data_IF_781290565667
#
_entry.id   IF_781290565667
#
_cell.length_a   1.000
_cell.length_b   1.000
_cell.length_c   1.000
_cell.angle_alpha   90.00
_cell.angle_beta   90.00
_cell.angle_gamma   90.00
#
_symmetry.space_group_name_H-M   'P 1'
#
loop_
_entity.id
_entity.type
_entity.pdbx_description
1 polymer ?
#
# COMPACT_ATOMS: atom_id res chain seq x y z
N UNK A 1 -4.13 -5.15 7.21
CA UNK A 1 -5.38 -5.15 7.98
C UNK A 1 -6.05 -3.98 8.18
N UNK A 2 -7.50 -3.46 8.34
CA UNK A 2 -8.29 -2.54 8.52
C UNK A 2 -8.90 -2.43 9.85
N UNK A 3 -8.25 -1.74 10.83
CA UNK A 3 -9.16 -2.17 12.58
C UNK A 3 -9.24 -3.45 12.83
N UNK A 4 -7.97 -4.43 12.51
CA UNK A 4 -8.26 -5.73 13.32
C UNK A 4 -8.82 -6.88 11.97
N UNK A 5 -9.46 -6.14 11.12
CA UNK A 5 -10.03 -7.12 9.56
C UNK A 5 -8.73 -7.60 8.78
N UNK A 6 -8.66 -8.85 9.31
CA UNK A 6 -7.47 -9.40 8.60
C UNK A 6 -7.52 -9.69 7.03
N UNK A 7 -9.05 -9.84 6.61
CA UNK A 7 -9.24 -10.21 5.02
C UNK A 7 -9.52 -9.35 4.72
N UNK A 8 -9.12 -8.35 4.99
CA UNK A 8 -9.07 -6.66 4.54
C UNK A 8 -7.29 -6.92 3.49
N UNK A 9 -6.76 -6.30 2.56
CA UNK A 9 -5.75 -5.30 2.67
C UNK A 9 -4.96 -5.21 3.43
N UNK A 10 -3.41 -5.81 3.10
CA UNK A 10 -2.64 -5.06 4.02
C UNK A 10 -2.55 -3.49 4.61
N UNK A 11 -2.46 -3.38 5.59
CA UNK A 11 -2.55 -1.72 6.14
C UNK A 11 -1.60 -0.43 5.37
N UNK A 12 -0.41 -1.03 5.03
CA UNK A 12 0.71 -0.47 3.82
C UNK A 12 0.14 -0.07 2.59
N UNK A 13 -0.35 -1.31 2.22
CA UNK A 13 -0.72 -1.18 1.09
C UNK A 13 -1.79 -0.15 0.77
N UNK A 14 -3.06 -0.33 1.46
CA UNK A 14 -4.37 0.60 1.57
C UNK A 14 -3.50 1.83 1.67
N UNK A 15 -3.01 2.57 2.32
CA UNK A 15 -2.46 3.60 3.07
C UNK A 15 -1.86 4.46 1.68
N UNK A 16 -0.76 3.22 0.91
CA UNK A 16 -0.10 3.63 -0.42
C UNK A 16 -0.90 4.50 -1.53
N UNK A 17 -2.04 3.35 -1.52
CA UNK A 17 -3.09 4.10 -2.53
C UNK A 17 -3.86 5.01 -2.50
N UNK A 18 -4.13 5.56 -1.05
CA UNK A 18 -4.54 6.67 -0.87
C UNK A 18 -3.86 7.82 -0.77
N UNK A 19 -2.14 7.59 -0.39
CA UNK A 19 -1.05 8.66 -1.12
C UNK A 19 -1.16 8.67 -2.15
N UNK A 20 -0.91 7.47 -2.89
CA UNK A 20 -0.86 8.04 -4.95
C UNK A 20 -2.18 8.40 -5.14
N UNK A 21 -3.25 8.19 -4.24
CA UNK A 21 -4.42 9.87 -4.66
C UNK A 21 -4.03 10.39 -4.89
N UNK A 22 -3.63 10.94 -3.94
CA UNK A 22 -3.14 12.21 -3.04
C UNK A 22 -2.24 13.26 -3.85
N UNK A 23 -1.41 12.58 -4.49
CA UNK A 23 -0.59 12.70 -5.02
C UNK A 23 -0.64 13.38 -6.09
N UNK A 24 -1.37 12.46 -7.05
CA UNK A 24 -2.29 13.09 -8.10
C UNK A 24 -3.82 14.01 -8.26
N UNK A 25 -3.35 14.81 -6.84
CA UNK A 25 -4.79 15.83 -7.07
C UNK A 25 -4.44 16.62 -7.69
N UNK A 26 -5.65 17.42 -8.94
CA UNK A 26 -6.09 18.26 -9.05
C UNK A 26 -7.27 19.46 -9.33
N UNK A 27 -6.93 20.60 -9.75
CA UNK A 27 -8.59 21.48 -9.21
C UNK A 27 -9.73 20.56 -10.37
N UNK A 28 -10.73 20.20 -9.73
CA UNK A 28 -12.47 19.09 -10.68
C UNK A 28 -12.64 20.27 -11.93
N UNK A 29 -11.75 21.72 -11.82
CA UNK A 29 -12.62 22.29 -13.10
C UNK A 29 -11.54 22.06 -14.23
N UNK A 30 -10.43 21.27 -14.24
CA UNK A 30 -9.73 21.43 -15.30
C UNK A 30 -9.65 19.54 -15.74
N UNK A 31 -11.27 19.15 -16.37
CA UNK A 31 -11.89 18.06 -16.67
C UNK A 31 -10.45 17.47 -17.56
N UNK A 32 -9.87 17.87 -18.31
CA UNK A 32 -9.09 16.90 -18.78
C UNK A 32 -7.92 16.31 -18.15
N UNK A 33 -7.26 17.54 -17.18
CA UNK A 33 -6.00 17.09 -16.36
C UNK A 33 -6.83 16.25 -15.46
N UNK A 34 -8.08 16.35 -14.95
CA UNK A 34 -8.80 15.57 -13.89
C UNK A 34 -8.85 14.20 -14.62
N UNK A 35 -9.18 13.65 -15.75
CA UNK A 35 -9.23 12.71 -15.89
C UNK A 35 -7.51 11.86 -16.22
N UNK A 36 -6.61 12.80 -16.81
CA UNK A 36 -5.23 12.25 -17.09
C UNK A 36 -4.61 11.89 -15.25
N UNK A 37 -5.22 12.71 -14.44
CA UNK A 37 -4.40 12.19 -12.90
C UNK A 37 -4.90 10.93 -12.23
N UNK A 38 -6.13 10.91 -12.77
CA UNK A 38 -6.98 9.51 -12.16
C UNK A 38 -6.26 8.38 -12.72
N UNK A 39 -6.22 8.60 -14.02
CA UNK A 39 -5.32 7.51 -14.79
C UNK A 39 -3.97 7.08 -14.13
N UNK A 40 -3.06 8.40 -13.68
CA UNK A 40 -1.95 8.24 -13.38
C UNK A 40 -2.07 7.93 -11.88
N UNK A 41 -3.37 7.70 -10.65
CA UNK A 41 -3.01 7.34 -10.00
C UNK A 41 -3.37 5.56 -10.01
N UNK A 42 -4.04 5.36 -10.70
CA UNK A 42 -4.88 3.88 -11.27
C UNK A 42 -3.13 3.63 -11.50
N UNK A 43 -2.50 3.63 -12.54
CA UNK A 43 -1.44 2.80 -12.79
C UNK A 43 -0.37 2.98 -11.89
N UNK A 44 -0.24 3.88 -11.15
CA UNK A 44 0.49 3.99 -9.94
C UNK A 44 0.33 3.05 -8.91
N UNK A 45 -0.72 3.19 -8.29
CA UNK A 45 -0.80 1.86 -7.36
C UNK A 45 -1.31 0.71 -8.06
N UNK A 46 -1.44 0.42 -9.14
CA UNK A 46 -1.71 -0.60 -9.69
C UNK A 46 0.00 -1.17 -9.65
N UNK A 47 0.43 -0.48 -10.37
CA UNK A 47 2.24 -1.46 -9.88
C UNK A 47 2.35 -1.53 -8.72
N UNK A 48 2.44 -0.33 -7.71
CA UNK A 48 2.52 -0.87 -6.65
C UNK A 48 2.11 -2.06 -5.93
N UNK A 49 0.84 -2.36 -6.21
CA UNK A 49 0.28 -3.68 -5.85
C UNK A 49 0.78 -4.85 -6.55
N UNK A 50 0.92 -4.68 -7.73
CA UNK A 50 1.49 -6.16 -8.21
C UNK A 50 3.06 -6.33 -7.98
N UNK A 51 3.68 -5.24 -7.74
CA UNK A 51 5.11 -4.95 -6.98
C UNK A 51 5.40 -5.70 -5.72
N UNK A 52 4.19 -5.44 -4.79
CA UNK A 52 4.03 -6.12 -3.41
C UNK A 52 3.38 -7.80 -3.63
N UNK A 53 2.43 -8.10 -4.42
CA UNK A 53 2.16 -9.05 -4.71
C UNK A 53 3.16 -10.43 -5.55
N UNK A 54 4.27 -9.44 -6.14
CA UNK A 54 5.75 -10.55 -6.71
C UNK A 54 6.19 -10.44 -5.92
N UNK A 55 6.42 -9.75 -4.82
CA UNK A 55 7.87 -10.01 -3.83
C UNK A 55 7.01 -10.70 -2.25
N UNK A 56 5.70 -10.63 -2.44
CA UNK A 56 4.98 -11.20 -0.83
C UNK A 56 3.73 -12.23 -0.72
N UNK A 57 3.66 -12.26 -2.61
CA UNK A 57 2.71 -13.45 -2.48
C UNK A 57 1.36 -12.81 -2.76
N UNK A 58 0.93 -11.78 -1.80
CA UNK A 58 -0.76 -11.77 -1.51
C UNK A 58 -0.89 -10.28 -0.91
N UNK A 59 -2.01 -9.58 -0.69
CA UNK A 59 -2.06 -8.00 -0.18
C UNK A 59 -2.95 -8.43 0.69
N UNK A 60 -3.61 -9.57 1.27
CA UNK A 60 -4.56 -9.62 2.24
C UNK A 60 -3.92 -10.39 3.30
N UNK A 61 -4.02 -9.33 4.44
CA UNK A 61 -3.19 -9.23 5.62
C UNK A 61 -3.13 -10.87 6.69
N UNK A 62 -4.59 -11.53 6.62
CA UNK A 62 -4.35 -12.55 7.17
C UNK A 62 -3.28 -13.67 6.92
N UNK A 63 -2.91 -14.03 5.37
CA UNK A 63 -2.71 -14.70 4.48
C UNK A 63 -1.32 -14.24 4.83
N UNK A 64 -0.68 -12.93 4.52
CA UNK A 64 0.78 -12.32 5.02
C UNK A 64 1.35 -12.79 6.34
N UNK A 65 0.35 -12.98 7.26
CA UNK A 65 0.43 -13.27 8.76
C UNK A 65 0.75 -14.42 8.71
N UNK A 66 -0.01 -15.17 8.24
CA UNK A 66 -0.32 -16.64 8.32
C UNK A 66 -1.05 -16.86 10.02
N UNK A 67 -2.17 -15.89 10.36
CA UNK A 67 -2.45 -15.58 11.58
C UNK A 67 -3.99 -15.57 11.48
N UNK A 68 -4.58 -15.29 12.24
CA UNK A 68 -6.14 -15.15 12.51
C UNK A 68 -6.29 -14.48 13.85
N UNK A 69 -6.69 -13.24 13.59
CA UNK A 69 -7.29 -12.59 14.95
C UNK A 69 -8.16 -12.42 14.98
N UNK A 70 -8.91 -12.96 14.97
CA UNK A 70 -10.75 -13.15 15.13
C UNK A 70 -10.52 -14.06 16.17
N UNK A 71 -9.47 -15.07 16.42
CA UNK A 71 -9.32 -16.35 17.36
C UNK A 71 -9.05 -15.57 19.11
N UNK A 72 -9.36 -15.64 20.09
CA UNK A 72 -8.95 -15.32 21.70
C UNK A 72 -7.23 -15.07 21.28
N UNK A 73 -6.59 -14.54 21.86
CA UNK A 73 -5.28 -14.31 22.16
C UNK A 73 -4.54 -13.86 21.00
N UNK A 74 -5.47 -14.60 20.17
CA UNK A 74 -4.05 -14.48 18.78
C UNK A 74 -3.42 -12.89 18.56
N UNK A 75 -3.97 -12.28 18.47
CA UNK A 75 -3.41 -11.00 19.08
C UNK A 75 -2.28 -10.50 20.07
N UNK A 76 -2.44 -11.03 20.97
CA UNK A 76 -1.29 -11.00 21.96
C UNK A 76 -0.07 -11.42 21.62
N UNK A 77 -0.22 -12.84 21.24
CA UNK A 77 0.78 -13.77 20.67
C UNK A 77 1.25 -13.07 19.52
N UNK A 78 0.64 -12.52 18.37
CA UNK A 78 1.25 -11.61 17.39
C UNK A 78 2.20 -10.83 18.37
N UNK A 79 2.01 -9.93 18.97
CA UNK A 79 2.66 -9.10 19.89
C UNK A 79 4.10 -9.48 20.29
N UNK A 80 3.38 -10.53 21.34
CA UNK A 80 4.97 -11.01 22.40
C UNK A 80 6.10 -11.98 20.97
N UNK A 81 5.38 -12.66 19.90
CA UNK A 81 6.13 -13.10 18.99
C UNK A 81 6.72 -12.34 18.63
N UNK A 82 6.68 -11.15 18.29
CA UNK A 82 7.52 -10.06 17.37
C UNK A 82 7.69 -9.99 15.60
N UNK A 83 6.59 -11.47 15.62
CA UNK A 83 6.43 -11.35 13.92
C UNK A 83 6.24 -9.82 13.22
N UNK A 84 5.61 -9.08 13.77
CA UNK A 84 5.63 -7.56 13.19
C UNK A 84 6.74 -7.04 12.85
N UNK A 85 8.00 -7.11 13.64
CA UNK A 85 8.82 -6.84 13.28
C UNK A 85 9.47 -6.80 11.98
N UNK A 86 9.38 -8.38 12.09
CA UNK A 86 10.18 -9.24 10.62
C UNK A 86 8.84 -8.96 9.35
N UNK A 87 7.79 -9.09 9.67
CA UNK A 87 6.59 -8.65 8.56
C UNK A 87 6.47 -7.40 8.39
N UNK A 88 5.70 -7.25 8.92
CA UNK A 88 4.41 -6.06 9.16
C UNK A 88 5.26 -4.72 8.50
N UNK A 89 6.70 -4.28 9.36
CA UNK A 89 8.18 -3.38 9.22
C UNK A 89 8.43 -3.41 7.75
N UNK A 90 8.65 -4.51 7.13
CA UNK A 90 9.15 -4.76 5.80
C UNK A 90 8.22 -4.55 4.97
N UNK A 91 7.04 -4.75 5.03
CA UNK A 91 5.98 -4.22 4.33
C UNK A 91 5.75 -3.07 4.30
N UNK A 92 6.07 -2.05 5.64
CA UNK A 92 5.81 -0.80 5.11
C UNK A 92 7.06 -0.19 4.78
N UNK A 93 8.20 -1.08 4.82
CA UNK A 93 9.86 0.07 4.37
C UNK A 93 9.55 -0.52 2.78
N UNK A 94 9.07 -1.91 2.33
CA UNK A 94 8.74 -1.65 0.75
C UNK A 94 7.82 -0.50 0.60
N UNK A 95 6.97 -0.29 1.06
CA UNK A 95 6.02 0.59 0.14
C UNK A 95 6.21 1.79 0.22
N UNK A 96 6.56 1.94 1.14
CA UNK A 96 7.57 3.45 1.27
C UNK A 96 8.98 4.09 0.18
N UNK A 97 9.42 2.82 -0.06
CA UNK A 97 10.58 2.77 -0.66
C UNK A 97 10.01 2.84 -2.82
N UNK A 98 8.92 2.51 -2.63
CA UNK A 98 8.25 2.08 -3.75
C UNK A 98 7.38 3.59 -4.05
N UNK A 99 6.94 3.98 -2.85
CA UNK A 99 6.50 5.51 -2.97
C UNK A 99 7.49 6.37 -3.65
N UNK A 100 8.70 6.59 -3.04
CA UNK A 100 9.51 7.20 -3.48
C UNK A 100 10.28 7.11 -5.13
N UNK A 101 10.21 5.73 -5.19
CA UNK A 101 10.34 5.64 -6.62
C UNK A 101 9.63 6.28 -7.98
N UNK A 102 8.11 5.81 -7.08
CA UNK A 102 7.40 6.43 -8.63
C UNK A 102 7.01 8.18 -8.21
N UNK A 103 7.47 8.81 -7.33
CA UNK A 103 7.50 10.13 -7.06
C UNK A 103 9.17 10.32 -7.64
N UNK A 104 9.97 9.68 -7.82
CA UNK A 104 11.07 10.23 -8.74
C UNK A 104 10.86 10.33 -10.15
N UNK A 105 10.30 9.05 -10.69
CA UNK A 105 9.64 8.58 -11.94
C UNK A 105 8.86 9.75 -12.34
N UNK A 106 7.74 10.48 -11.70
CA UNK A 106 7.21 11.48 -11.78
C UNK A 106 7.89 12.65 -12.10
N UNK A 107 8.52 12.81 -11.03
CA UNK A 107 9.67 13.98 -11.19
C UNK A 107 10.15 14.00 -12.22
N UNK A 108 10.92 13.30 -12.70
CA UNK A 108 11.49 13.56 -14.25
C UNK A 108 10.58 13.48 -15.21
N UNK A 109 9.55 12.98 -14.91
CA UNK A 109 8.23 12.69 -16.73
C UNK A 109 7.65 14.34 -16.80
N UNK A 110 7.89 15.08 -15.41
CA UNK A 110 7.30 16.55 -14.97
C UNK A 110 8.48 17.80 -15.24
N UNK A 111 9.49 17.34 -15.53
CA UNK A 111 10.56 18.20 -15.77
C UNK A 111 10.29 18.81 -17.02
N UNK A 112 10.75 20.34 -17.50
CA UNK A 112 10.47 21.25 -18.66
C UNK A 112 10.67 20.79 -19.26
#
# INVERSE_FOLDING_TARGET
GIAGHQSAPCGAVSASAVCLGLRHRCPPADTQRAKRERLGARVDASHLVTSFIERFGTITCGDLLGLDFSEPGAYHAFLESGIWKDKCQKYVEFVIEKLYELDEKRSVAQAP
#
